data_IF_311354734851
#
_entry.id   IF_311354734851
#
_cell.length_a   1.000
_cell.length_b   1.000
_cell.length_c   1.000
_cell.angle_alpha   90.00
_cell.angle_beta   90.00
_cell.angle_gamma   90.00
#
_symmetry.space_group_name_H-M   'P 1'
#
loop_
_entity.id
_entity.type
_entity.pdbx_description
1 polymer ?
#
# COMPACT_ATOMS: atom_id res chain seq x y z
N UNK A 1 -8.75 11.45 8.46
CA UNK A 1 -9.61 12.12 7.41
C UNK A 1 -9.88 13.92 8.23
N UNK A 2 -9.63 14.01 9.72
CA UNK A 2 -9.46 15.76 10.11
C UNK A 2 -8.81 16.47 9.37
N UNK A 3 -7.74 16.05 8.92
CA UNK A 3 -6.67 16.33 8.43
C UNK A 3 -6.85 17.12 6.46
N UNK A 4 -7.31 16.24 6.19
CA UNK A 4 -8.20 16.22 4.73
C UNK A 4 -8.95 17.28 4.87
N UNK A 5 -9.75 17.29 5.48
CA UNK A 5 -10.70 18.25 5.40
C UNK A 5 -10.35 19.71 6.26
N UNK A 6 -9.33 20.13 6.56
CA UNK A 6 -8.74 21.27 7.22
C UNK A 6 -7.55 21.70 6.13
N UNK A 7 -7.25 20.66 5.59
CA UNK A 7 -6.58 21.54 3.99
C UNK A 7 -7.60 21.38 2.91
N UNK A 8 -8.68 21.70 3.03
CA UNK A 8 -9.86 22.04 2.17
C UNK A 8 -10.17 20.99 1.25
N UNK A 9 -10.28 20.14 1.45
CA UNK A 9 -10.39 18.61 0.99
C UNK A 9 -12.21 18.58 1.51
N UNK A 10 -12.56 17.60 0.04
CA UNK A 10 -14.07 17.78 0.38
C UNK A 10 -13.80 15.79 0.43
N UNK A 11 -14.83 15.23 1.06
CA UNK A 11 -15.18 13.75 1.17
C UNK A 11 -16.51 13.34 0.78
N UNK A 12 -15.99 12.71 -0.54
CA UNK A 12 -17.48 12.30 -1.65
C UNK A 12 -18.02 10.88 -0.68
N UNK A 13 -16.90 10.25 -0.79
CA UNK A 13 -17.88 9.25 -0.32
C UNK A 13 -16.52 8.17 0.71
N UNK A 14 -17.01 6.89 0.78
CA UNK A 14 -16.45 5.76 0.57
C UNK A 14 -16.43 4.37 -0.36
N UNK A 15 -15.10 4.30 -0.61
CA UNK A 15 -14.77 3.12 -1.69
C UNK A 15 -15.01 1.64 -1.81
N UNK A 16 -15.41 0.88 -2.47
CA UNK A 16 -15.50 -0.57 -2.30
C UNK A 16 -13.96 -1.31 -1.18
N UNK A 17 -14.36 -2.16 -1.25
CA UNK A 17 -13.38 -2.66 -0.24
C UNK A 17 -14.07 -4.32 0.06
N UNK A 18 -12.63 -4.92 0.15
CA UNK A 18 -13.19 -6.79 0.25
C UNK A 18 -13.94 -6.57 1.47
N UNK A 19 -14.71 -7.88 2.32
CA UNK A 19 -15.04 -8.00 3.23
C UNK A 19 -13.86 -7.86 4.41
N UNK A 20 -13.83 -7.51 5.22
CA UNK A 20 -12.89 -7.10 6.39
C UNK A 20 -11.56 -6.52 6.34
N UNK A 21 -11.46 -6.40 4.38
CA UNK A 21 -10.42 -5.98 4.07
C UNK A 21 -9.56 -7.13 3.99
N UNK A 22 -9.58 -8.33 3.83
CA UNK A 22 -9.15 -9.34 4.85
C UNK A 22 -8.93 -10.39 2.93
N UNK A 23 -9.16 -9.86 1.96
CA UNK A 23 -9.18 -10.27 0.74
C UNK A 23 -7.96 -8.98 -0.27
N UNK A 24 -7.79 -9.81 -1.91
CA UNK A 24 -6.82 -9.06 -2.37
C UNK A 24 -7.56 -8.58 -3.52
N UNK A 25 -8.82 -8.70 -3.62
CA UNK A 25 -10.01 -8.31 -4.68
C UNK A 25 -10.70 -7.47 -4.00
N UNK A 26 -11.25 -6.48 -4.44
CA UNK A 26 -12.62 -5.59 -4.16
C UNK A 26 -14.02 -5.61 -4.35
N UNK A 27 -14.15 -6.75 -3.70
CA UNK A 27 -15.66 -7.53 -3.68
C UNK A 27 -16.04 -8.13 -2.43
N UNK A 28 -17.44 -7.68 -2.38
CA UNK A 28 -18.46 -7.98 -0.95
C UNK A 28 -19.69 -8.68 -1.54
N UNK A 29 -20.41 -9.06 -0.70
CA UNK A 29 -22.05 -9.65 -0.84
C UNK A 29 -22.70 -8.12 -0.49
N UNK A 30 -22.43 -6.92 -0.18
CA UNK A 30 -23.56 -5.98 -0.22
C UNK A 30 -23.46 -4.95 -1.79
N UNK A 31 -22.04 -4.82 -2.48
CA UNK A 31 -21.73 -3.92 -3.06
C UNK A 31 -21.34 -4.38 -4.39
N UNK A 32 -21.17 -5.68 -3.95
CA UNK A 32 -20.47 -6.87 -5.31
C UNK A 32 -19.13 -6.31 -5.44
N UNK A 33 -18.50 -6.87 -6.89
CA UNK A 33 -17.31 -6.95 -7.40
C UNK A 33 -17.01 -5.10 -8.10
N UNK A 34 -16.12 -4.67 -7.68
CA UNK A 34 -15.50 -3.72 -8.31
C UNK A 34 -14.14 -4.06 -9.75
N UNK A 35 -14.74 -3.85 -10.52
CA UNK A 35 -13.81 -3.85 -11.70
C UNK A 35 -12.72 -2.86 -11.96
N UNK A 36 -11.18 -3.58 -12.81
CA UNK A 36 -10.28 -2.82 -13.06
C UNK A 36 -10.89 -1.97 -14.32
N UNK A 37 -10.49 -0.28 -14.39
CA UNK A 37 -11.04 0.53 -15.30
C UNK A 37 -10.68 0.12 -16.44
N UNK A 38 -9.14 -0.33 -16.61
CA UNK A 38 -8.96 -0.95 -17.78
C UNK A 38 -8.70 -2.05 -18.80
N UNK A 39 -9.20 -2.89 -17.52
CA UNK A 39 -10.19 -4.07 -18.54
C UNK A 39 -11.29 -4.58 -17.35
N UNK A 40 -12.22 -4.51 -17.82
CA UNK A 40 -13.54 -4.98 -16.71
C UNK A 40 -14.01 -6.51 -16.40
N UNK A 41 -12.91 -6.94 -16.96
CA UNK A 41 -12.85 -8.67 -16.71
C UNK A 41 -12.35 -8.72 -15.63
N UNK A 42 -11.03 -8.09 -15.43
CA UNK A 42 -9.94 -7.95 -14.11
C UNK A 42 -10.46 -7.02 -13.07
N UNK A 43 -10.26 -7.76 -11.81
CA UNK A 43 -10.25 -7.16 -10.57
C UNK A 43 -9.41 -5.54 -10.53
N UNK A 44 -8.97 -5.00 -10.15
CA UNK A 44 -8.53 -3.75 -9.41
C UNK A 44 -7.45 -4.23 -8.56
N UNK A 45 -7.05 -5.51 -7.76
CA UNK A 45 -6.80 -5.84 -6.75
C UNK A 45 -7.09 -5.19 -5.37
N UNK A 46 -7.17 -5.43 -4.62
CA UNK A 46 -7.23 -4.99 -2.63
C UNK A 46 -6.11 -5.04 -1.89
N UNK A 47 -6.83 -4.76 -0.89
CA UNK A 47 -8.01 -4.39 -0.44
C UNK A 47 -8.72 -2.88 -0.49
N UNK A 48 -7.60 -2.08 -0.72
CA UNK A 48 -7.69 -0.53 -1.51
C UNK A 48 -8.61 -0.91 -2.64
N UNK A 49 -9.26 -1.67 -3.64
CA UNK A 49 -8.93 -1.89 -4.84
C UNK A 49 -10.07 -0.60 -5.31
N UNK A 50 -11.63 -0.19 -4.40
CA UNK A 50 -12.40 0.54 -5.00
C UNK A 50 -11.55 1.85 -4.98
N UNK A 51 -10.72 2.10 -4.37
CA UNK A 51 -9.72 3.37 -4.16
C UNK A 51 -8.78 3.41 -5.17
N UNK A 52 -8.27 2.67 -5.62
CA UNK A 52 -7.54 2.55 -6.86
C UNK A 52 -7.99 2.46 -8.37
N UNK A 53 -9.39 2.32 -8.13
CA UNK A 53 -10.16 1.71 -9.13
C UNK A 53 -10.43 3.62 -9.38
N UNK A 54 -11.23 3.96 -8.63
CA UNK A 54 -12.13 5.40 -8.75
C UNK A 54 -10.61 6.37 -9.00
N UNK A 55 -9.81 6.21 -8.57
CA UNK A 55 -8.89 7.26 -9.08
C UNK A 55 -8.00 6.97 -10.23
N UNK A 56 -7.94 5.90 -10.65
CA UNK A 56 -7.91 5.56 -12.14
C UNK A 56 -8.74 5.88 -12.93
N UNK A 57 -9.89 5.96 -12.90
CA UNK A 57 -10.75 6.43 -13.82
C UNK A 57 -11.10 8.04 -13.44
N UNK A 58 -10.81 8.42 -12.96
CA UNK A 58 -11.03 9.75 -13.15
C UNK A 58 -12.22 10.48 -11.88
N UNK A 59 -12.58 9.52 -11.14
CA UNK A 59 -13.88 9.65 -10.42
C UNK A 59 -13.83 10.61 -9.02
N UNK A 60 -12.45 10.40 -8.62
CA UNK A 60 -12.06 11.13 -7.64
C UNK A 60 -10.25 11.45 -7.77
N UNK A 61 -9.93 12.63 -7.53
CA UNK A 61 -8.84 13.66 -7.70
C UNK A 61 -7.31 12.60 -6.91
N UNK A 62 -7.80 11.55 -5.43
CA UNK A 62 -7.46 10.93 -4.85
C UNK A 62 -7.78 10.53 -4.14
N UNK A 63 -7.44 8.76 -3.34
CA UNK A 63 -8.17 8.32 -2.45
C UNK A 63 -7.31 7.94 -1.05
N UNK A 64 -7.54 7.80 -0.10
CA UNK A 64 -6.59 6.92 1.01
C UNK A 64 -7.01 6.03 1.16
N UNK A 65 -6.00 4.70 1.31
CA UNK A 65 -5.89 3.18 1.49
C UNK A 65 -5.55 3.15 2.94
N UNK A 66 -5.64 1.66 3.21
CA UNK A 66 -4.62 1.36 3.86
C UNK A 66 -3.91 -0.09 3.75
N UNK A 67 -2.88 -0.42 4.15
CA UNK A 67 -1.65 -1.88 3.57
C UNK A 67 -1.05 -2.12 4.96
N UNK A 68 -1.53 -3.42 4.89
CA UNK A 68 -0.81 -4.60 5.77
C UNK A 68 -0.14 -5.65 5.10
N UNK A 69 -0.45 -5.60 3.80
CA UNK A 69 0.32 -6.95 2.84
C UNK A 69 0.64 -6.55 1.79
N UNK A 70 -0.05 -5.45 1.06
CA UNK A 70 0.19 -5.14 -0.18
C UNK A 70 -0.99 -3.85 -0.68
N UNK A 71 -1.86 -3.66 0.25
CA UNK A 71 -3.56 -3.56 0.18
C UNK A 71 -3.91 -1.96 -0.46
N UNK A 72 -2.67 -0.99 -0.14
CA UNK A 72 -2.23 0.27 -1.65
C UNK A 72 -1.80 -0.35 -2.06
N UNK A 73 -0.67 -0.91 -2.42
CA UNK A 73 0.57 -1.30 -3.64
C UNK A 73 0.33 -2.32 -4.29
N UNK A 74 -0.22 -3.25 -3.96
CA UNK A 74 -0.91 -4.03 -5.04
C UNK A 74 -2.41 -3.54 -6.34
N UNK A 75 -3.24 -2.57 -5.86
CA UNK A 75 -4.24 -2.25 -6.24
C UNK A 75 -3.62 -0.88 -7.29
N UNK A 76 -2.84 -0.38 -6.73
CA UNK A 76 -2.11 1.05 -7.42
C UNK A 76 -1.51 0.01 -8.57
N UNK A 77 -0.36 -0.99 -8.68
CA UNK A 77 0.00 -1.63 -9.91
C UNK A 77 -0.91 -1.70 -10.33
N UNK A 78 -2.08 -2.51 -10.04
CA UNK A 78 -3.21 -3.15 -10.89
C UNK A 78 -3.97 -1.79 -11.76
N UNK A 79 -3.92 -0.78 -11.67
CA UNK A 79 -4.99 0.23 -11.63
C UNK A 79 -3.78 1.63 -12.73
N UNK A 80 -2.52 1.08 -12.51
CA UNK A 80 -1.38 1.83 -13.03
C UNK A 80 -1.66 3.54 -12.16
N UNK A 81 -1.44 3.78 -11.43
CA UNK A 81 -1.86 4.77 -10.08
C UNK A 81 -0.79 4.74 -9.60
N UNK A 82 -0.39 6.21 -8.24
CA UNK A 82 0.43 6.22 -7.59
C UNK A 82 0.12 5.50 -6.26
N UNK A 83 0.90 4.64 -5.44
CA UNK A 83 -0.08 4.05 -4.14
C UNK A 83 1.34 4.18 -3.60
N UNK A 84 1.49 5.00 -2.22
CA UNK A 84 2.25 5.08 -1.24
C UNK A 84 2.02 4.56 -0.27
N UNK A 85 2.82 3.31 0.28
CA UNK A 85 2.93 3.10 1.97
C UNK A 85 3.93 3.42 2.53
N UNK A 86 4.00 4.18 3.18
CA UNK A 86 4.25 5.23 4.33
C UNK A 86 5.19 4.73 5.44
N UNK A 87 6.59 4.65 6.06
CA UNK A 87 7.00 3.93 7.47
C UNK A 87 5.39 4.33 8.37
N UNK A 88 5.73 2.90 9.16
CA UNK A 88 5.07 2.62 10.54
C UNK A 88 4.90 4.14 11.27
N UNK A 89 3.53 4.62 11.66
CA UNK A 89 3.52 5.75 12.62
C UNK A 89 3.48 6.84 11.90
N UNK A 90 3.97 7.16 10.88
CA UNK A 90 4.00 8.79 9.91
C UNK A 90 3.07 9.48 10.08
N UNK A 91 1.87 8.23 9.32
CA UNK A 91 0.17 8.75 9.22
C UNK A 91 -0.87 7.97 10.72
N UNK A 92 -1.10 8.79 11.03
CA UNK A 92 -2.06 8.02 12.20
C UNK A 92 -3.25 7.05 11.23
N UNK A 93 -3.08 6.36 12.21
CA UNK A 93 -4.42 5.37 12.21
C UNK A 93 -5.72 5.23 13.39
N UNK A 94 -5.40 6.58 14.02
CA UNK A 94 -6.31 6.54 14.80
C UNK A 94 -7.88 7.15 14.17
N UNK A 95 -8.96 6.45 14.50
CA UNK A 95 -10.27 6.08 14.12
C UNK A 95 -10.37 5.88 12.91
N UNK A 96 -9.64 4.80 12.46
CA UNK A 96 -9.31 3.90 11.43
C UNK A 96 -10.60 2.54 12.12
N UNK A 97 -10.08 2.12 12.73
CA UNK A 97 -11.15 1.32 13.46
C UNK A 97 -12.91 2.09 15.30
N UNK A 98 -13.91 1.14 14.52
CA UNK A 98 -14.73 2.22 15.20
C UNK A 98 -14.35 2.15 16.66
N UNK A 99 -15.14 3.17 16.84
CA UNK A 99 -14.55 3.83 18.32
C UNK A 99 -15.22 3.44 19.47
N UNK A 100 -15.44 2.30 19.73
CA UNK A 100 -15.71 1.29 21.09
C UNK A 100 -14.25 0.89 21.56
N UNK A 101 -13.11 0.65 20.65
CA UNK A 101 -12.31 0.20 21.25
C UNK A 101 -10.77 1.32 20.74
N UNK A 102 -10.78 2.45 20.95
CA UNK A 102 -10.32 3.76 20.80
C UNK A 102 -9.05 3.56 21.81
N UNK A 103 -8.80 2.19 22.77
CA UNK A 103 -7.77 1.61 23.43
C UNK A 103 -7.10 1.08 22.80
N UNK A 104 -7.48 0.85 21.89
CA UNK A 104 -6.56 -0.72 20.99
C UNK A 104 -4.96 0.12 20.52
N UNK A 105 -4.01 -0.03 20.75
CA UNK A 105 -2.52 0.13 20.26
C UNK A 105 -2.85 0.20 18.79
N UNK A 106 -2.06 0.58 18.03
CA UNK A 106 -2.20 0.67 16.49
C UNK A 106 -1.66 -0.30 16.29
N UNK A 107 -1.91 -1.11 15.31
CA UNK A 107 -1.21 -2.22 14.32
C UNK A 107 -0.22 -1.97 14.04
N UNK A 108 1.11 -2.87 14.40
CA UNK A 108 2.10 -2.52 13.80
C UNK A 108 2.63 -2.36 12.58
N UNK A 109 1.67 -3.49 11.57
CA UNK A 109 2.15 -3.52 10.30
C UNK A 109 1.07 -2.83 9.77
N UNK A 110 0.33 -2.29 10.20
CA UNK A 110 -0.91 -1.44 9.11
C UNK A 110 -0.71 0.16 9.15
N UNK A 111 -0.47 0.61 8.07
CA UNK A 111 -0.08 1.99 7.57
C UNK A 111 -1.34 2.39 6.98
N UNK A 112 -1.58 3.69 6.87
CA UNK A 112 -2.78 4.73 6.08
C UNK A 112 -1.66 5.12 4.72
N UNK A 113 -2.04 5.25 3.69
CA UNK A 113 -1.50 5.98 2.99
C UNK A 113 -2.23 6.57 1.69
N UNK A 114 -1.77 7.28 0.79
CA UNK A 114 -2.38 8.12 -0.59
C UNK A 114 -2.37 6.98 -1.35
N UNK A 115 -3.83 7.26 -2.62
CA UNK A 115 -3.42 6.91 -3.69
C UNK A 115 -3.83 8.12 -4.63
N UNK A 116 -3.16 8.00 -5.66
CA UNK A 116 -3.16 9.45 -6.81
C UNK A 116 -2.79 9.12 -8.48
N UNK A 117 -3.20 9.96 -9.24
CA UNK A 117 -2.87 9.69 -10.22
C UNK A 117 -0.95 10.48 -10.82
N UNK A 118 -0.29 11.02 -9.86
CA UNK A 118 0.67 11.76 -10.08
C UNK A 118 1.54 11.35 -8.69
N UNK A 119 3.14 10.96 -8.44
CA UNK A 119 4.17 11.18 -7.63
C UNK A 119 3.41 12.82 -6.90
N UNK A 120 3.51 14.16 -7.58
CA UNK A 120 3.36 15.18 -7.14
C UNK A 120 2.40 14.81 -6.19
N UNK A 121 1.04 14.81 -6.68
CA UNK A 121 0.01 14.97 -5.83
C UNK A 121 -0.01 13.57 -4.84
N UNK A 122 0.95 12.61 -4.87
CA UNK A 122 1.01 11.69 -3.24
C UNK A 122 1.67 12.69 -2.64
N UNK A 123 2.93 13.31 -2.94
CA UNK A 123 3.96 13.94 -1.61
C UNK A 123 2.59 14.85 -0.91
N UNK A 124 2.02 15.70 -2.10
CA UNK A 124 1.03 16.75 -1.40
C UNK A 124 0.23 15.81 -0.08
N UNK A 125 -0.02 14.92 -0.63
CA UNK A 125 -1.37 14.30 0.56
C UNK A 125 -0.58 13.46 1.74
N UNK A 126 0.73 13.17 1.63
CA UNK A 126 1.54 12.95 2.69
C UNK A 126 2.00 13.36 3.01
N UNK A 127 1.99 15.10 2.89
CA UNK A 127 2.51 16.11 3.87
C UNK A 127 1.27 16.55 4.35
N UNK A 128 0.08 16.72 3.95
CA UNK A 128 -1.22 16.99 4.64
C UNK A 128 -1.51 15.86 5.59
N UNK A 129 -1.00 14.60 5.59
CA UNK A 129 -1.64 13.14 6.15
C UNK A 129 -0.51 13.06 7.42
N UNK A 130 0.75 13.68 7.28
CA UNK A 130 1.74 13.30 8.22
C UNK A 130 1.68 13.82 9.38
N UNK A 131 2.07 13.53 10.90
CA UNK A 131 1.78 13.83 12.13
C UNK A 131 3.10 14.78 12.42
N UNK A 132 2.17 16.16 12.49
CA UNK A 132 3.32 17.55 12.29
C UNK A 132 4.62 17.59 13.68
N UNK A 133 4.54 16.87 14.59
CA UNK A 133 5.59 16.56 16.00
C UNK A 133 6.70 15.11 15.70
N UNK A 134 6.81 14.95 14.54
CA UNK A 134 7.96 13.93 14.33
C UNK A 134 9.35 14.08 13.92
N UNK A 135 10.55 14.05 14.72
CA UNK A 135 11.40 14.96 14.22
C UNK A 135 12.06 14.21 12.83
N UNK A 136 11.88 12.77 12.55
CA UNK A 136 12.36 12.08 11.42
C UNK A 136 11.84 13.09 9.88
N UNK A 137 10.65 13.71 10.07
CA UNK A 137 10.16 14.43 8.93
C UNK A 137 11.13 15.42 8.43
N UNK A 138 11.53 16.46 9.40
CA UNK A 138 12.56 17.78 9.10
C UNK A 138 13.61 17.38 8.73
N UNK A 139 14.31 16.15 8.46
CA UNK A 139 15.32 15.84 7.94
C UNK A 139 15.07 14.96 6.39
N UNK A 140 14.03 14.44 6.32
CA UNK A 140 13.58 14.08 4.96
C UNK A 140 13.38 15.40 4.06
N UNK A 141 12.78 15.87 4.69
CA UNK A 141 12.64 17.22 3.38
C UNK A 141 14.04 18.40 2.82
N UNK A 142 15.13 18.31 3.43
CA UNK A 142 15.92 18.12 2.84
C UNK A 142 17.15 16.49 2.48
N UNK A 143 16.83 15.91 2.45
CA UNK A 143 18.03 14.38 2.49
C UNK A 143 18.54 14.13 0.72
N UNK A 144 17.39 15.00 -0.24
CA UNK A 144 18.09 14.45 -1.23
C UNK A 144 17.63 15.75 -2.15
N UNK A 145 18.90 16.27 -2.53
CA UNK A 145 19.13 17.81 -3.59
C UNK A 145 19.15 17.61 -4.70
N UNK A 146 20.00 16.31 -4.94
CA UNK A 146 20.05 15.49 -6.35
C UNK A 146 20.24 14.34 -6.46
N UNK A 147 18.96 13.79 -6.90
CA UNK A 147 18.84 11.87 -7.22
C UNK A 147 20.07 11.05 -8.05
N UNK A 148 20.97 11.94 -8.29
CA UNK A 148 22.10 11.34 -8.94
C UNK A 148 23.24 10.80 -7.72
N UNK A 149 23.43 11.94 -6.35
CA UNK A 149 23.80 11.22 -5.50
C UNK A 149 23.35 10.02 -5.14
N UNK A 150 22.31 9.52 -4.91
CA UNK A 150 21.65 8.40 -4.42
C UNK A 150 22.43 7.26 -5.46
N UNK A 151 22.44 5.69 -4.33
CA UNK A 151 22.82 4.53 -4.26
C UNK A 151 21.70 3.60 -4.59
N UNK A 152 21.06 2.87 -5.43
CA UNK A 152 19.75 2.25 -5.84
C UNK A 152 20.71 1.30 -6.06
N UNK A 153 19.73 0.27 -4.82
CA UNK A 153 19.80 -1.25 -4.80
C UNK A 153 18.39 -1.74 -6.00
N UNK A 154 18.80 -2.54 -6.74
CA UNK A 154 17.31 -3.07 -7.34
C UNK A 154 17.99 -4.40 -7.55
N UNK A 155 16.49 -5.17 -6.83
CA UNK A 155 16.09 -6.79 -6.56
C UNK A 155 14.84 -7.06 -6.69
N UNK A 156 14.71 -7.48 -8.11
CA UNK A 156 13.51 -7.52 -8.74
C UNK A 156 12.99 -8.82 -8.98
N UNK A 157 13.80 -9.65 -8.51
CA UNK A 157 13.55 -11.43 -8.65
C UNK A 157 13.95 -12.00 -7.50
N UNK A 158 13.93 -13.32 -6.76
CA UNK A 158 13.88 -14.23 -6.39
C UNK A 158 13.32 -15.22 -6.27
N UNK A 159 14.51 -16.79 -6.06
CA UNK A 159 14.03 -17.89 -6.17
C UNK A 159 12.69 -18.15 -5.00
N UNK A 160 12.49 -17.56 -3.83
CA UNK A 160 11.37 -17.89 -3.00
C UNK A 160 10.17 -17.39 -3.28
N UNK A 161 10.00 -16.43 -4.14
CA UNK A 161 9.27 -15.34 -4.34
C UNK A 161 9.44 -15.52 -5.75
N UNK A 162 9.78 -15.87 -7.03
CA UNK A 162 9.44 -15.56 -8.24
C UNK A 162 8.56 -14.64 -8.26
N UNK A 163 9.14 -13.22 -9.44
CA UNK A 163 8.50 -12.91 -10.16
C UNK A 163 7.46 -12.71 -11.67
N UNK A 164 6.08 -12.70 -12.02
CA UNK A 164 5.84 -12.78 -13.07
C UNK A 164 6.96 -12.47 -14.45
N UNK A 165 7.17 -12.79 -15.83
CA UNK A 165 8.35 -12.54 -16.75
C UNK A 165 7.54 -11.07 -16.93
N UNK A 166 6.35 -10.80 -17.59
CA UNK A 166 5.84 -9.39 -17.73
C UNK A 166 6.28 -8.64 -16.82
N UNK A 167 5.76 -8.51 -15.66
CA UNK A 167 6.50 -7.87 -14.40
C UNK A 167 7.76 -7.26 -14.15
N UNK A 168 8.89 -8.86 -14.48
CA UNK A 168 9.99 -8.30 -14.37
C UNK A 168 10.50 -7.67 -15.53
N UNK A 169 10.02 -7.93 -16.43
CA UNK A 169 10.18 -7.13 -17.90
C UNK A 169 9.57 -5.61 -18.14
N UNK A 170 8.86 -5.40 -17.51
CA UNK A 170 8.83 -3.64 -17.36
C UNK A 170 9.26 -2.57 -16.19
N UNK A 171 9.27 -3.79 -14.74
CA UNK A 171 9.97 -3.24 -13.71
C UNK A 171 11.83 -3.29 -14.04
N UNK A 172 12.25 -4.17 -15.19
CA UNK A 172 13.91 -3.94 -15.14
C UNK A 172 13.63 -3.19 -16.26
N UNK A 173 13.01 -2.80 -17.45
CA UNK A 173 13.00 -1.86 -18.22
C UNK A 173 12.99 -0.02 -17.57
N UNK A 174 12.07 0.11 -16.71
CA UNK A 174 11.99 0.97 -15.65
C UNK A 174 12.91 1.44 -14.75
N UNK A 175 13.85 0.38 -14.13
CA UNK A 175 15.52 0.79 -13.42
C UNK A 175 16.30 0.94 -15.30
N UNK A 176 15.99 0.34 -15.85
CA UNK A 176 16.86 0.80 -16.65
C UNK A 176 17.09 2.28 -17.27
N UNK A 177 15.69 2.35 -17.42
CA UNK A 177 15.70 3.77 -17.96
C UNK A 177 16.02 4.80 -16.47
N UNK A 178 15.68 4.40 -15.46
CA UNK A 178 16.42 5.31 -14.77
C UNK A 178 17.94 5.36 -13.74
N UNK A 179 18.41 4.36 -14.34
CA UNK A 179 20.19 4.31 -14.08
C UNK A 179 20.91 5.02 -15.59
N UNK A 180 20.00 4.88 -16.81
CA UNK A 180 20.26 5.81 -17.94
C UNK A 180 20.10 7.59 -18.26
N UNK A 181 18.99 7.42 -17.78
CA UNK A 181 18.37 9.14 -18.04
C UNK A 181 18.73 9.49 -16.42
N UNK A 182 18.65 9.11 -15.44
CA UNK A 182 19.38 9.50 -14.33
C UNK A 182 20.64 10.28 -14.04
N UNK A 183 21.49 9.46 -14.87
CA UNK A 183 22.88 8.53 -14.32
C UNK A 183 22.76 8.42 -13.16
N UNK A 184 22.49 7.47 -12.49
CA UNK A 184 22.11 6.72 -10.92
C UNK A 184 22.70 5.64 -11.16
N UNK A 185 23.70 5.39 -10.10
CA UNK A 185 24.33 4.19 -9.76
C UNK A 185 23.61 3.17 -9.06
N UNK A 186 23.57 2.31 -10.23
CA UNK A 186 22.01 1.03 -9.79
C UNK A 186 22.68 -0.63 -9.52
N UNK A 187 22.75 -0.85 -8.21
CA UNK A 187 23.70 -2.27 -8.10
C UNK A 187 22.63 -3.41 -8.28
N UNK A 188 22.56 -4.36 -9.14
CA UNK A 188 21.86 -5.72 -9.08
C UNK A 188 21.98 -6.56 -8.17
N UNK A 189 23.10 -6.30 -7.92
CA UNK A 189 23.58 -7.84 -7.01
C UNK A 189 23.54 -7.45 -5.02
N UNK A 190 23.27 -6.46 -5.04
CA UNK A 190 23.21 -5.85 -3.84
C UNK A 190 21.87 -6.69 -3.24
N UNK A 191 22.10 -7.44 -1.93
CA UNK A 191 20.38 -7.87 -1.12
C UNK A 191 20.19 -7.82 0.84
N UNK A 192 19.54 -7.53 0.98
CA UNK A 192 19.47 -7.54 2.15
C UNK A 192 20.30 -8.58 2.78
N UNK A 193 20.56 -8.58 4.56
CA UNK A 193 21.36 -9.68 4.93
C UNK A 193 20.00 -10.70 5.44
N UNK A 194 19.12 -10.81 5.19
CA UNK A 194 17.83 -11.91 5.59
C UNK A 194 17.13 -12.69 4.22
N UNK A 195 16.64 -13.50 4.51
CA UNK A 195 16.06 -14.84 3.90
C UNK A 195 14.89 -14.00 3.24
N UNK A 196 14.46 -14.27 2.29
CA UNK A 196 13.00 -13.98 1.70
C UNK A 196 11.72 -14.41 2.54
N UNK A 197 12.16 -16.19 2.34
CA UNK A 197 11.32 -17.39 2.49
C UNK A 197 11.30 -16.94 4.30
N UNK A 198 12.41 -16.77 5.22
CA UNK A 198 11.96 -16.29 6.44
C UNK A 198 11.19 -15.53 6.71
N UNK A 199 11.33 -14.20 5.99
CA UNK A 199 10.61 -13.04 6.26
C UNK A 199 9.14 -13.08 6.07
N UNK A 200 9.06 -13.77 4.73
CA UNK A 200 7.62 -14.23 4.69
C UNK A 200 6.91 -14.83 5.55
N UNK A 201 7.51 -15.61 5.54
CA UNK A 201 7.15 -16.88 7.26
C UNK A 201 6.55 -15.81 8.63
N UNK A 202 7.52 -15.00 9.22
CA UNK A 202 7.88 -14.37 10.15
C UNK A 202 6.57 -13.02 9.94
N UNK A 203 6.52 -12.71 8.92
CA UNK A 203 5.24 -12.10 8.69
C UNK A 203 4.08 -12.71 8.58
N UNK A 204 3.82 -13.88 8.21
CA UNK A 204 2.36 -14.22 8.25
C UNK A 204 2.16 -14.49 10.32
N UNK A 205 3.50 -15.30 10.98
CA UNK A 205 2.78 -15.34 11.77
C UNK A 205 2.48 -14.18 12.76
N UNK A 206 3.21 -12.79 12.31
CA UNK A 206 3.05 -11.87 12.82
C UNK A 206 1.52 -11.61 12.75
N UNK A 207 1.01 -11.26 11.46
CA UNK A 207 -0.32 -11.00 10.85
C UNK A 207 -1.06 -11.94 11.31
N UNK A 208 -1.67 -12.63 11.60
CA UNK A 208 -2.43 -13.69 12.45
C UNK A 208 -1.75 -13.57 13.99
N UNK A 209 -0.73 -13.38 13.99
CA UNK A 209 -0.96 -13.22 16.00
C UNK A 209 -1.39 -12.40 16.20
N UNK A 210 -1.67 -10.91 15.12
CA UNK A 210 -2.24 -9.44 15.15
C UNK A 210 -3.71 -9.38 15.26
N UNK A 211 -4.29 -10.48 14.49
CA UNK A 211 -5.57 -11.19 13.79
C UNK A 211 -6.04 -11.86 15.10
N UNK A 212 -5.28 -12.31 15.64
CA UNK A 212 -6.28 -13.37 16.14
C UNK A 212 -5.74 -12.98 17.74
N UNK A 213 -6.22 -11.80 18.29
CA UNK A 213 -6.35 -11.35 19.38
C UNK A 213 -7.48 -11.79 19.71
N UNK A 214 -8.17 -12.18 21.24
CA UNK A 214 -9.23 -12.87 21.73
C UNK A 214 -10.53 -11.99 21.12
N UNK A 215 -10.33 -10.61 21.29
CA UNK A 215 -11.49 -9.73 21.20
C UNK A 215 -11.77 -9.63 19.66
N UNK A 216 -10.72 -9.85 18.49
CA UNK A 216 -11.11 -9.87 16.89
C UNK A 216 -11.69 -10.70 16.50
N UNK A 217 -13.21 -10.04 16.39
CA UNK A 217 -14.75 -10.69 15.45
C UNK A 217 -13.47 -11.84 13.55
N UNK A 218 -12.51 -10.21 13.70
CA UNK A 218 -11.66 -10.56 12.23
C UNK A 218 -11.17 -12.03 12.20
N UNK A 219 -10.51 -12.31 13.34
CA UNK A 219 -9.86 -13.34 13.62
C UNK A 219 -10.22 -14.60 13.51
N UNK A 220 -10.96 -14.82 14.30
CA UNK A 220 -11.90 -15.85 14.23
C UNK A 220 -12.70 -16.22 12.57
N UNK A 221 -12.95 -15.49 11.60
CA UNK A 221 -13.77 -15.08 10.72
C UNK A 221 -12.55 -15.47 9.76
N UNK A 222 -11.30 -15.43 9.58
CA UNK A 222 -9.83 -15.41 8.82
C UNK A 222 -9.74 -16.61 9.03
N UNK A 223 -9.41 -17.31 9.81
CA UNK A 223 -8.99 -18.60 11.07
C UNK A 223 -9.89 -19.65 10.24
N UNK A 224 -11.07 -19.58 9.94
CA UNK A 224 -11.99 -20.37 9.51
C UNK A 224 -11.90 -20.39 7.89
N UNK A 225 -11.74 -19.67 7.47
CA UNK A 225 -11.46 -19.58 5.92
C UNK A 225 -10.57 -21.10 5.50
N UNK A 226 -11.02 -21.85 4.62
CA UNK A 226 -10.42 -22.48 4.16
C UNK A 226 -9.55 -22.42 2.86
N UNK A 227 -8.70 -22.43 2.93
CA UNK A 227 -6.83 -22.70 2.36
C UNK A 227 -7.88 -23.40 1.43
N UNK A 228 -8.34 -22.71 -0.07
CA UNK A 228 -8.68 -23.28 -1.34
C UNK A 228 -7.18 -23.62 -1.99
N UNK A 229 -6.47 -24.47 -2.22
CA UNK A 229 -5.76 -24.97 -3.00
C UNK A 229 -5.84 -25.36 -4.21
N UNK A 230 -5.55 -23.86 -4.87
CA UNK A 230 -5.65 -23.33 -6.44
C UNK A 230 -4.45 -23.80 -6.87
#
# INVERSE_FOLDING_TARGET
MHAIKHAGAYVIGKTNLPRWSADMQANNEIFGRTNNPWNLEFGPGGSSGGAAAAVAAGLTSFDIGTDIGGSIRFPAAFCGVFGHKPSFGIVSSSGYLDSAESLRPELDANVIGPITRSAKDLDLLLTVLMRRNRPLIADLENAVDDVRSLRIAAWLDDEAVPVDHEVLEVTTRAVDTLASAGRIAVDRSARPDFDLGWASDLTQKLLFAALASPNNEQAILIGTMPIESG
#
